data_IF_966094828428
#
_entry.id   IF_966094828428
#
_cell.length_a   1.000
_cell.length_b   1.000
_cell.length_c   1.000
_cell.angle_alpha   90.00
_cell.angle_beta   90.00
_cell.angle_gamma   90.00
#
_symmetry.space_group_name_H-M   'P 1'
#
loop_
_entity.id
_entity.type
_entity.pdbx_description
1 polymer ?
#
# COMPACT_ATOMS: atom_id res chain seq x y z
N UNK A 1 -63.31 4.52 11.15
CA UNK A 1 -62.17 3.31 10.82
C UNK A 1 -61.36 3.54 9.24
N UNK A 2 -61.96 4.15 8.48
CA UNK A 2 -61.62 4.26 6.95
C UNK A 2 -60.46 5.29 6.85
N UNK A 3 -60.59 6.59 7.72
CA UNK A 3 -59.90 7.57 7.39
C UNK A 3 -58.11 7.39 8.08
N UNK A 4 -58.54 6.72 9.01
CA UNK A 4 -56.65 6.52 10.07
C UNK A 4 -55.78 5.32 9.42
N UNK A 5 -56.69 4.73 8.38
CA UNK A 5 -55.79 3.63 7.53
C UNK A 5 -54.76 4.49 6.38
N UNK A 6 -55.41 5.46 5.95
CA UNK A 6 -55.16 6.09 4.70
C UNK A 6 -54.00 7.34 5.17
N UNK A 7 -54.19 7.71 6.57
CA UNK A 7 -53.08 8.50 6.96
C UNK A 7 -51.44 7.62 7.62
N UNK A 8 -52.15 6.33 7.82
CA UNK A 8 -50.55 5.71 8.11
C UNK A 8 -49.93 4.87 6.27
N UNK A 9 -50.77 5.16 5.71
CA UNK A 9 -49.60 4.74 4.31
C UNK A 9 -48.98 6.20 3.97
N UNK A 10 -49.39 7.10 3.89
CA UNK A 10 -48.86 8.25 3.53
C UNK A 10 -47.51 8.51 4.02
N UNK A 11 -47.41 8.45 5.27
CA UNK A 11 -46.09 8.51 6.03
C UNK A 11 -44.81 7.47 5.58
N UNK A 12 -45.37 6.24 5.82
CA UNK A 12 -44.83 4.69 5.33
C UNK A 12 -44.08 5.12 3.74
N UNK A 13 -44.80 5.70 2.96
CA UNK A 13 -44.06 6.01 1.72
C UNK A 13 -43.14 6.81 1.40
N UNK A 14 -43.33 7.95 2.66
CA UNK A 14 -42.24 9.29 2.22
C UNK A 14 -41.29 8.98 3.23
N UNK A 15 -41.15 7.85 4.50
CA UNK A 15 -40.00 7.13 4.87
C UNK A 15 -39.02 6.89 4.33
N UNK A 16 -39.45 6.14 2.89
CA UNK A 16 -39.04 4.95 1.63
C UNK A 16 -38.28 5.74 0.72
N UNK A 17 -38.91 7.16 0.73
CA UNK A 17 -38.07 8.27 -0.92
C UNK A 17 -36.93 8.78 0.07
N UNK A 18 -36.58 8.79 1.59
CA UNK A 18 -35.75 9.72 2.17
C UNK A 18 -34.20 8.68 2.12
N UNK A 19 -34.41 7.39 1.72
CA UNK A 19 -32.95 6.67 2.34
C UNK A 19 -32.42 6.53 0.62
N UNK A 20 -32.49 7.35 -0.63
CA UNK A 20 -32.16 6.89 -1.73
C UNK A 20 -31.12 8.18 -1.93
N UNK A 21 -31.31 9.46 -0.78
CA UNK A 21 -30.06 10.19 -1.37
C UNK A 21 -28.96 10.38 -0.36
N UNK A 22 -28.35 9.47 0.18
CA UNK A 22 -26.89 9.36 1.16
C UNK A 22 -25.72 9.50 0.23
N UNK A 23 -25.64 8.78 -1.02
CA UNK A 23 -24.52 8.53 -2.13
C UNK A 23 -24.46 9.24 -2.59
N UNK A 24 -25.28 10.47 -3.01
CA UNK A 24 -25.33 11.09 -4.74
C UNK A 24 -24.33 12.04 -4.46
N UNK A 25 -23.05 12.64 -3.65
CA UNK A 25 -22.10 13.56 -3.74
C UNK A 25 -20.84 12.78 -2.98
N UNK A 26 -20.67 11.51 -3.29
CA UNK A 26 -19.12 11.42 -3.08
C UNK A 26 -18.32 11.29 -3.78
N UNK A 27 -17.57 11.95 -3.95
CA UNK A 27 -16.64 12.77 -2.76
C UNK A 27 -17.18 13.98 -2.72
N UNK A 28 -17.25 14.69 -1.45
CA UNK A 28 -17.43 15.91 -0.92
C UNK A 28 -16.26 16.30 -0.53
N UNK A 29 -14.97 15.88 0.04
CA UNK A 29 -14.05 16.21 0.39
C UNK A 29 -12.68 15.69 -0.36
N UNK A 30 -11.81 16.15 0.35
CA UNK A 30 -10.21 15.88 -0.04
C UNK A 30 -9.99 14.51 0.28
N UNK A 31 -9.33 13.33 -0.65
CA UNK A 31 -9.57 12.46 -0.33
C UNK A 31 -7.74 12.17 0.07
N UNK A 32 -7.54 11.62 1.20
CA UNK A 32 -6.17 11.27 1.73
C UNK A 32 -5.50 10.16 1.45
N UNK A 33 -4.36 10.33 0.88
CA UNK A 33 -4.07 8.82 0.62
C UNK A 33 -2.42 8.89 1.39
N UNK A 34 -2.27 7.73 2.40
CA UNK A 34 -1.75 7.48 3.27
C UNK A 34 -0.22 6.57 2.48
N UNK A 35 0.67 6.62 2.61
CA UNK A 35 1.84 5.97 2.16
C UNK A 35 3.26 5.63 3.38
N UNK A 36 3.38 4.26 3.35
CA UNK A 36 3.99 3.87 4.41
C UNK A 36 5.79 4.10 4.37
N UNK A 37 5.74 5.07 3.25
CA UNK A 37 7.32 4.85 2.76
C UNK A 37 7.67 6.65 2.95
N UNK A 38 9.03 6.89 2.55
CA UNK A 38 9.52 8.24 2.72
C UNK A 38 9.08 8.93 1.37
N UNK A 39 8.84 10.36 1.78
CA UNK A 39 8.40 11.40 -0.19
C UNK A 39 9.60 11.03 -0.79
N UNK A 40 9.51 11.21 -2.05
CA UNK A 40 10.34 10.70 -3.62
C UNK A 40 10.67 9.20 -3.68
N UNK A 41 10.05 8.86 -2.45
CA UNK A 41 10.08 6.50 -2.63
C UNK A 41 9.43 6.49 -4.00
N UNK A 42 9.61 5.21 -4.75
CA UNK A 42 8.75 4.50 -5.49
C UNK A 42 7.19 4.59 -5.15
N UNK A 43 6.82 4.13 -4.27
CA UNK A 43 5.48 4.34 -3.55
C UNK A 43 4.37 5.32 -3.82
N UNK A 44 5.94 6.34 -3.08
CA UNK A 44 4.79 7.75 -2.94
C UNK A 44 5.03 8.72 -4.70
N UNK A 45 6.12 8.12 -5.43
CA UNK A 45 6.00 8.37 -6.80
C UNK A 45 4.82 7.95 -7.58
N UNK A 46 4.31 6.92 -7.09
CA UNK A 46 3.06 6.32 -7.82
C UNK A 46 1.90 7.02 -7.40
N UNK A 47 1.86 7.12 -5.90
CA UNK A 47 0.20 7.81 -5.24
C UNK A 47 0.55 8.85 -5.54
N UNK A 48 1.73 9.82 -6.05
CA UNK A 48 1.01 11.41 -6.48
C UNK A 48 0.75 11.15 -7.52
N UNK A 49 1.39 9.82 -8.52
CA UNK A 49 0.48 10.18 -10.02
C UNK A 49 -0.66 9.76 -10.22
N UNK A 50 -1.60 8.62 -9.11
CA UNK A 50 -2.64 8.15 -8.75
C UNK A 50 -3.26 9.30 -8.41
N UNK A 51 -2.57 9.96 -7.03
CA UNK A 51 -3.97 11.22 -7.07
C UNK A 51 -3.84 12.38 -7.74
N UNK A 52 -3.23 12.27 -8.58
CA UNK A 52 -3.34 13.36 -10.29
C UNK A 52 -4.58 13.10 -11.06
N UNK A 53 -4.35 11.26 -11.32
CA UNK A 53 -5.49 11.15 -12.39
C UNK A 53 -6.34 11.31 -11.43
N UNK A 54 -6.98 10.76 -10.47
CA UNK A 54 -7.73 10.35 -9.52
C UNK A 54 -8.79 12.07 -9.77
N UNK A 55 -8.21 12.97 -9.62
CA UNK A 55 -8.59 14.57 -9.45
C UNK A 55 -9.62 14.56 -11.36
N UNK A 56 -8.75 14.16 -12.23
CA UNK A 56 -9.35 14.33 -13.44
C UNK A 56 -10.23 13.03 -13.63
N UNK A 57 -10.67 12.13 -13.24
CA UNK A 57 -11.59 11.38 -13.18
C UNK A 57 -13.09 11.85 -13.10
N UNK A 58 -14.05 11.80 -13.79
CA UNK A 58 -15.06 12.08 -14.11
C UNK A 58 -15.96 12.08 -12.48
N UNK A 59 -15.86 10.29 -12.03
CA UNK A 59 -16.75 10.18 -10.17
C UNK A 59 -16.29 10.94 -10.03
N UNK A 60 -14.90 11.52 -9.84
CA UNK A 60 -14.40 12.39 -8.86
C UNK A 60 -15.18 14.13 -8.04
N UNK A 61 -15.76 14.19 -8.83
CA UNK A 61 -16.24 15.26 -8.94
C UNK A 61 -15.10 16.83 -8.80
N UNK A 62 -13.80 16.18 -9.43
CA UNK A 62 -13.02 17.06 -9.00
C UNK A 62 -12.72 17.32 -7.97
N UNK A 63 -12.81 16.43 -6.66
CA UNK A 63 -12.58 16.52 -5.54
C UNK A 63 -10.65 15.87 -4.72
N UNK A 64 -10.19 16.86 -4.63
CA UNK A 64 -8.73 16.82 -4.91
C UNK A 64 -8.32 15.47 -3.99
N UNK A 65 -7.07 14.50 -4.34
CA UNK A 65 -6.33 13.81 -3.55
C UNK A 65 -4.95 14.52 -2.67
N UNK A 66 -4.87 14.02 -1.26
CA UNK A 66 -3.38 14.38 -1.18
C UNK A 66 -2.57 13.50 -0.38
N UNK A 67 -1.13 13.48 -0.30
CA UNK A 67 -0.24 12.16 -0.66
C UNK A 67 0.04 12.61 1.62
N UNK A 68 -0.12 11.53 2.12
CA UNK A 68 0.26 11.66 3.57
C UNK A 68 1.57 10.43 3.89
N UNK A 69 3.07 11.06 4.13
CA UNK A 69 3.73 10.19 4.38
C UNK A 69 3.89 9.70 5.55
N UNK A 70 3.99 8.53 5.96
CA UNK A 70 4.47 8.21 7.68
C UNK A 70 4.71 6.53 7.70
N UNK A 71 6.28 7.05 7.33
CA UNK A 71 7.59 5.84 7.39
C UNK A 71 7.44 5.26 8.14
N UNK A 72 7.73 4.03 8.31
CA UNK A 72 8.31 3.07 9.62
C UNK A 72 8.00 2.14 9.81
N UNK A 73 8.80 0.89 10.32
CA UNK A 73 8.22 -0.92 10.63
C UNK A 73 7.96 -0.91 9.32
N UNK A 74 8.50 -1.03 8.35
CA UNK A 74 8.55 -1.26 6.75
C UNK A 74 6.85 -0.96 6.02
N UNK A 75 6.40 0.17 6.76
CA UNK A 75 5.01 1.03 6.34
C UNK A 75 4.34 0.30 7.12
N UNK A 76 4.47 -0.55 8.46
CA UNK A 76 3.17 -0.85 9.62
C UNK A 76 2.80 0.30 10.15
N UNK A 77 3.27 0.85 10.33
CA UNK A 77 3.44 2.35 10.92
C UNK A 77 1.69 2.75 10.88
N UNK A 78 2.29 3.63 8.88
CA UNK A 78 1.16 3.87 8.58
C UNK A 78 -0.13 2.93 8.46
N UNK A 79 -0.24 1.42 8.30
CA UNK A 79 -0.73 0.83 7.97
C UNK A 79 -1.54 0.75 9.27
N UNK A 80 -1.18 0.63 10.52
CA UNK A 80 -2.13 1.05 12.01
C UNK A 80 -2.69 2.44 11.82
N UNK A 81 -2.27 3.53 11.34
CA UNK A 81 -2.64 4.52 11.57
C UNK A 81 -3.93 4.81 10.65
N UNK A 82 -4.10 4.02 9.19
CA UNK A 82 -5.25 3.73 8.76
C UNK A 82 -6.20 3.42 8.96
N UNK A 83 -5.77 2.15 9.79
CA UNK A 83 -6.70 1.74 10.64
C UNK A 83 -7.59 2.13 11.95
N UNK A 84 -7.12 3.46 12.42
CA UNK A 84 -7.59 4.15 13.33
C UNK A 84 -8.06 5.66 13.03
N UNK A 85 -8.92 5.24 11.56
CA UNK A 85 -9.47 6.49 10.80
C UNK A 85 -10.87 6.04 10.44
N UNK A 86 -11.93 6.60 9.84
CA UNK A 86 -13.28 5.96 9.73
C UNK A 86 -12.87 5.42 8.50
N UNK A 87 -13.81 4.70 8.13
CA UNK A 87 -13.79 3.80 6.97
C UNK A 87 -14.37 4.29 6.06
N UNK A 88 -14.64 5.32 6.50
CA UNK A 88 -15.71 6.60 4.79
C UNK A 88 -15.42 6.46 3.43
N UNK A 89 -14.16 6.14 3.10
CA UNK A 89 -13.64 5.97 1.60
C UNK A 89 -12.84 7.51 1.43
N UNK A 90 -12.58 8.15 2.58
CA UNK A 90 -11.68 9.32 2.08
C UNK A 90 -10.51 9.23 3.29
N UNK A 91 -9.87 8.24 3.44
CA UNK A 91 -8.45 7.32 3.98
C UNK A 91 -8.22 6.05 3.26
N UNK A 92 -7.51 6.15 2.21
CA UNK A 92 -6.51 5.21 1.42
C UNK A 92 -4.89 5.01 1.66
N UNK A 93 -5.07 3.77 1.13
CA UNK A 93 -3.45 3.17 2.28
C UNK A 93 -3.02 2.91 0.87
N UNK A 94 -1.83 3.37 -0.09
CA UNK A 94 -1.45 2.67 -0.89
C UNK A 94 -0.20 2.07 -0.10
N UNK A 95 0.18 0.93 -0.83
CA UNK A 95 1.36 0.14 -0.20
C UNK A 95 1.87 -1.03 -1.21
N UNK A 96 3.06 -1.28 -1.67
CA UNK A 96 3.22 -2.80 -2.29
C UNK A 96 2.91 -3.57 -1.77
N UNK A 97 1.82 -4.41 -2.45
CA UNK A 97 1.05 -5.37 -1.27
C UNK A 97 2.12 -6.99 -0.74
N UNK A 98 2.95 -6.77 -1.35
CA UNK A 98 4.20 -8.47 -1.44
C UNK A 98 4.99 -7.61 0.00
N UNK A 99 5.12 -6.26 0.58
CA UNK A 99 5.84 -5.50 1.61
C UNK A 99 4.61 -5.90 2.75
N UNK A 100 3.89 -5.55 2.08
CA UNK A 100 3.07 -5.33 3.23
C UNK A 100 2.24 -6.93 4.16
N UNK A 101 2.07 -7.76 2.86
CA UNK A 101 1.94 -9.56 3.31
C UNK A 101 3.75 -10.13 4.29
N UNK A 102 4.71 -9.39 3.60
CA UNK A 102 6.03 -9.79 4.39
C UNK A 102 6.07 -9.33 5.82
N UNK A 103 5.55 -8.16 6.08
CA UNK A 103 5.72 -7.46 7.07
C UNK A 103 4.39 -8.36 8.11
N UNK A 104 3.01 -8.44 7.83
CA UNK A 104 2.38 -9.04 8.34
C UNK A 104 3.20 -10.40 8.70
N UNK A 105 3.28 -11.96 7.83
CA UNK A 105 4.39 -12.60 8.47
C UNK A 105 5.46 -12.75 8.73
N UNK A 106 6.36 -11.38 8.92
CA UNK A 106 7.28 -11.37 9.68
C UNK A 106 7.48 -11.39 11.15
N UNK A 107 5.62 -10.87 11.88
CA UNK A 107 5.37 -10.82 12.73
C UNK A 107 4.52 -11.80 13.77
N UNK A 108 3.97 -12.62 12.77
CA UNK A 108 3.88 -14.28 13.14
C UNK A 108 1.87 -13.73 13.99
N UNK A 109 1.73 -14.34 15.32
CA UNK A 109 1.02 -13.91 16.35
C UNK A 109 0.76 -12.58 16.87
N UNK A 110 1.74 -11.95 17.14
CA UNK A 110 2.28 -10.71 17.38
C UNK A 110 1.66 -9.52 16.05
N UNK A 111 1.10 -10.20 15.03
CA UNK A 111 0.93 -9.10 14.08
C UNK A 111 -0.20 -8.10 14.68
N UNK A 112 -0.34 -6.37 14.17
CA UNK A 112 -1.13 -6.18 14.31
C UNK A 112 -2.25 -5.86 13.75
N UNK A 113 -2.50 -6.71 12.55
CA UNK A 113 -3.72 -6.51 11.99
C UNK A 113 -3.58 -7.89 10.47
N UNK A 114 -4.85 -8.63 10.57
CA UNK A 114 -5.07 -9.39 9.12
C UNK A 114 -5.14 -9.05 7.96
N UNK A 115 -3.81 -8.64 6.85
CA UNK A 115 -3.95 -8.50 5.66
C UNK A 115 -5.58 -8.91 4.89
N UNK A 116 -6.48 -9.99 4.61
CA UNK A 116 -7.77 -9.71 4.53
C UNK A 116 -8.98 -9.50 4.70
N UNK A 117 -8.62 -9.10 6.26
CA UNK A 117 -9.70 -8.92 7.24
C UNK A 117 -10.25 -7.16 7.47
N UNK A 118 -8.69 -7.07 7.58
CA UNK A 118 -8.33 -5.14 7.84
C UNK A 118 -8.27 -4.53 7.03
N UNK A 119 -8.14 -4.52 5.95
CA UNK A 119 -8.50 -4.13 4.48
C UNK A 119 -9.45 -4.17 3.25
N UNK A 120 -9.79 -3.64 3.08
CA UNK A 120 -10.99 -3.73 1.24
C UNK A 120 -9.86 -3.82 0.30
N UNK A 121 -8.74 -4.52 -0.58
CA UNK A 121 -8.31 -4.27 -1.58
C UNK A 121 -9.33 -3.52 -2.74
N UNK A 122 -8.70 -2.22 -3.33
CA UNK A 122 -9.60 -1.75 -4.09
C UNK A 122 -9.21 -1.74 -5.54
N UNK A 123 -7.71 -2.51 -5.68
CA UNK A 123 -6.73 -2.66 -6.54
C UNK A 123 -5.56 -2.53 -6.25
N UNK A 124 -4.49 -2.45 -8.38
CA UNK A 124 -3.08 -2.45 -8.02
C UNK A 124 -3.29 -1.03 -9.06
N UNK A 125 -2.19 0.12 -8.93
CA UNK A 125 -2.43 0.83 -8.76
C UNK A 125 -1.00 1.11 -9.82
N UNK A 126 0.00 0.13 -9.64
CA UNK A 126 1.27 0.04 -10.45
C UNK A 126 1.85 -1.68 -10.29
N UNK A 127 2.60 -1.72 -11.25
CA UNK A 127 3.53 -2.75 -10.88
C UNK A 127 5.01 -2.47 -10.68
N UNK A 128 5.36 -3.07 -9.83
CA UNK A 128 6.82 -2.50 -9.65
C UNK A 128 8.66 -3.75 -9.90
N UNK A 129 9.11 -3.68 -10.76
CA UNK A 129 10.12 -4.78 -10.86
C UNK A 129 11.17 -3.88 -9.63
N UNK A 130 11.83 -5.67 -9.57
CA UNK A 130 12.92 -5.24 -8.68
C UNK A 130 14.15 -5.15 -9.28
N UNK A 131 14.93 -4.65 -9.17
CA UNK A 131 16.46 -5.11 -9.59
C UNK A 131 17.07 -4.98 -8.56
N UNK A 132 18.57 -5.97 -8.78
CA UNK A 132 19.63 -5.65 -7.85
C UNK A 132 21.04 -4.75 -9.03
N UNK A 133 21.38 -4.11 -7.88
CA UNK A 133 22.42 -3.02 -8.47
C UNK A 133 23.51 -2.85 -7.47
N UNK A 134 24.90 -2.84 -8.43
CA UNK A 134 26.09 -2.79 -7.71
C UNK A 134 26.66 -1.29 -8.02
N UNK A 135 27.69 -0.74 -6.91
CA UNK A 135 28.11 0.48 -7.09
C UNK A 135 29.52 0.33 -8.67
N UNK A 136 29.29 1.17 -9.37
CA UNK A 136 29.91 1.34 -10.45
C UNK A 136 31.40 0.85 -10.51
N UNK A 137 31.85 0.94 -9.30
CA UNK A 137 33.28 0.34 -8.88
C UNK A 137 33.82 -1.29 -8.94
N UNK A 138 31.83 -2.20 -8.50
CA UNK A 138 32.32 -3.46 -8.95
C UNK A 138 32.63 -3.22 -10.31
N UNK A 139 33.33 -4.13 -10.59
CA UNK A 139 34.15 -5.11 -12.02
C UNK A 139 33.45 -5.91 -12.94
N UNK A 140 32.18 -6.41 -12.09
CA UNK A 140 30.83 -7.06 -12.62
C UNK A 140 30.30 -6.07 -13.53
N UNK A 141 30.29 -7.33 -14.42
CA UNK A 141 29.17 -6.17 -15.72
C UNK A 141 27.72 -7.18 -15.74
N UNK A 142 28.19 -8.28 -15.44
CA UNK A 142 26.76 -9.05 -15.53
C UNK A 142 26.35 -10.04 -14.44
N UNK A 143 25.28 -10.62 -13.62
CA UNK A 143 25.00 -11.06 -12.85
C UNK A 143 26.01 -12.45 -12.66
N UNK A 144 25.86 -12.82 -13.44
CA UNK A 144 26.94 -14.21 -13.61
C UNK A 144 28.45 -13.45 -13.10
N UNK A 145 28.92 -12.61 -13.37
CA UNK A 145 30.01 -12.26 -12.99
C UNK A 145 30.66 -11.38 -11.62
N UNK A 146 29.30 -11.50 -10.83
CA UNK A 146 29.25 -10.67 -9.71
C UNK A 146 29.13 -11.78 -8.97
N UNK A 147 28.10 -13.08 -9.14
CA UNK A 147 28.18 -14.05 -8.20
C UNK A 147 29.45 -15.01 -7.77
N UNK A 148 30.20 -14.93 -9.03
CA UNK A 148 31.44 -15.69 -9.51
C UNK A 148 32.31 -15.11 -8.93
N UNK A 149 32.45 -13.45 -9.04
CA UNK A 149 33.67 -12.51 -8.28
C UNK A 149 33.16 -12.71 -6.17
N UNK A 150 31.67 -12.40 -6.42
CA UNK A 150 32.10 -12.66 -4.95
C UNK A 150 31.93 -13.83 -4.43
N UNK A 151 31.78 -15.00 -4.80
CA UNK A 151 32.17 -16.47 -4.12
C UNK A 151 33.58 -16.50 -4.14
N UNK A 152 34.45 -16.35 -5.02
CA UNK A 152 35.52 -15.99 -5.07
C UNK A 152 36.40 -15.08 -4.31
N UNK A 153 35.74 -14.17 -3.39
CA UNK A 153 36.40 -12.98 -3.02
C UNK A 153 36.58 -13.89 -1.31
N UNK A 154 35.36 -14.90 -1.15
CA UNK A 154 34.58 -15.06 0.11
C UNK A 154 34.64 -13.99 1.09
N UNK A 155 33.85 -12.88 0.75
CA UNK A 155 33.87 -12.13 1.92
C UNK A 155 32.32 -11.74 2.11
N UNK A 156 31.40 -11.39 3.19
CA UNK A 156 30.21 -11.35 3.53
C UNK A 156 29.79 -10.37 2.55
N UNK A 157 28.78 -9.85 1.90
CA UNK A 157 27.86 -9.20 0.92
C UNK A 157 27.50 -8.08 2.18
N UNK A 158 27.83 -6.94 1.69
CA UNK A 158 26.50 -5.75 2.94
C UNK A 158 25.68 -5.70 1.57
N UNK A 159 24.66 -5.38 1.93
CA UNK A 159 23.84 -4.97 1.18
C UNK A 159 22.23 -3.91 1.88
N UNK A 160 21.90 -3.34 1.09
CA UNK A 160 20.88 -2.48 1.44
C UNK A 160 19.09 -2.61 0.76
N UNK A 161 18.30 -2.43 1.82
CA UNK A 161 16.92 -1.98 0.78
C UNK A 161 15.99 -1.35 1.78
N UNK A 162 14.41 -1.26 1.21
CA UNK A 162 13.65 -0.55 1.74
C UNK A 162 13.38 -0.58 3.08
N UNK A 163 13.67 -2.07 3.83
CA UNK A 163 13.14 -2.50 5.10
C UNK A 163 13.55 -3.62 5.15
N UNK A 164 13.85 -4.14 6.67
CA UNK A 164 13.91 -5.62 6.86
C UNK A 164 12.39 -6.43 6.65
N UNK A 165 11.03 -6.26 6.62
CA UNK A 165 10.72 -6.83 6.47
C UNK A 165 9.64 -6.48 5.40
N UNK A 166 10.39 -6.15 4.02
CA UNK A 166 9.91 -5.97 2.61
C UNK A 166 10.14 -6.98 1.64
N UNK A 167 9.48 -7.26 0.64
CA UNK A 167 9.58 -7.78 -0.42
C UNK A 167 10.64 -8.23 -1.31
N UNK A 168 11.19 -6.70 -1.51
CA UNK A 168 12.84 -6.67 -1.57
C UNK A 168 13.84 -7.54 -1.01
N UNK A 169 13.29 -7.30 0.48
CA UNK A 169 14.17 -7.99 1.51
C UNK A 169 14.47 -9.67 0.98
N UNK A 170 12.72 -10.21 1.42
CA UNK A 170 12.92 -11.78 0.98
C UNK A 170 13.87 -11.79 -0.25
N UNK A 171 13.14 -10.82 -1.30
CA UNK A 171 13.98 -11.49 -2.33
C UNK A 171 15.38 -11.72 -2.58
N UNK A 172 16.10 -10.93 -1.70
CA UNK A 172 17.78 -10.25 -1.52
C UNK A 172 17.97 -11.53 -0.75
N UNK A 173 17.30 -11.79 0.09
CA UNK A 173 17.84 -13.45 1.04
C UNK A 173 17.58 -14.47 0.08
N UNK A 174 16.82 -14.99 -0.15
CA UNK A 174 16.47 -15.78 -1.35
C UNK A 174 17.25 -16.67 -2.66
N UNK A 175 17.71 -14.70 -2.87
CA UNK A 175 18.91 -14.87 -3.91
C UNK A 175 20.32 -15.49 -3.31
N UNK A 176 21.01 -14.80 -2.16
CA UNK A 176 21.88 -14.92 -1.66
C UNK A 176 21.79 -16.39 -1.25
N UNK A 177 21.17 -16.39 -0.88
CA UNK A 177 21.07 -18.22 -0.14
C UNK A 177 21.25 -19.18 -0.96
N UNK A 178 20.56 -19.17 -2.01
CA UNK A 178 20.56 -20.02 -3.55
C UNK A 178 21.21 -19.93 -3.87
N UNK A 179 22.17 -19.07 -3.97
CA UNK A 179 23.88 -18.68 -4.58
C UNK A 179 25.07 -19.16 -3.68
N UNK A 180 24.45 -19.62 -2.51
CA UNK A 180 25.77 -19.53 -0.98
C UNK A 180 26.12 -18.72 -1.22
N UNK A 181 26.05 -17.44 -1.38
CA UNK A 181 26.52 -16.02 -0.93
C UNK A 181 26.42 -15.72 0.43
N UNK A 182 27.58 -15.45 1.09
CA UNK A 182 27.50 -14.99 2.63
C UNK A 182 27.27 -13.66 2.43
N UNK A 183 26.14 -13.36 3.16
CA UNK A 183 25.77 -12.09 3.06
C UNK A 183 25.02 -11.19 4.50
N UNK A 184 25.43 -10.04 4.72
CA UNK A 184 24.42 -9.59 6.27
C UNK A 184 23.84 -8.00 5.41
N UNK A 185 22.66 -8.06 6.13
CA UNK A 185 21.94 -6.27 6.28
C UNK A 185 22.09 -5.71 6.84
#
# INVERSE_FOLDING_TARGET
>A
MKFTKMIAGSIAASAMLASGAAFADYPEKPIKIMVGFSAGGGTDTTARGFASYMHEAPTMNGAPAYIVNLPGASGQKAAKAVLNEDADGYTLYMINIGTFIAGELAKGDDRPYHVPDAFVNLGCASQLVTSLQVHTSNPATTMQEFIDNTKASGKTVTWGTSGAATMHATIGHVFFDAYGIPHKK
#
